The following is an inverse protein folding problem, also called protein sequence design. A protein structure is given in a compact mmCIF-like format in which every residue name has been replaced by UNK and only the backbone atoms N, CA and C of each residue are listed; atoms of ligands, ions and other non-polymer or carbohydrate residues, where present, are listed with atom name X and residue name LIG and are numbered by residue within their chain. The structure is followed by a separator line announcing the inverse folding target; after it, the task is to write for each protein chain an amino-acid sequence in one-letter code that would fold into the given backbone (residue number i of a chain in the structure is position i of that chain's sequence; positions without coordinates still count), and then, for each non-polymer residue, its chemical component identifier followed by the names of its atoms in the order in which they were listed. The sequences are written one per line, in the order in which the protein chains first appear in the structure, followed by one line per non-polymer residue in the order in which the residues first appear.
data_IF_218750284047
#
_entry.id   IF_218750284047
#
_cell.length_a   1.000
_cell.length_b   1.000
_cell.length_c   1.000
_cell.angle_alpha   90.00
_cell.angle_beta   90.00
_cell.angle_gamma   90.00
#
_symmetry.space_group_name_H-M   'P 1'
#
loop_
_entity.id
_entity.type
_entity.pdbx_description
1 polymer ?
#
# COMPACT_ATOMS: atom_id res chain seq x y z
N UNK A 1 18.67 17.20 8.40
CA UNK A 1 18.93 16.28 6.67
C UNK A 1 16.94 15.72 6.34
N UNK A 2 16.84 15.87 5.48
CA UNK A 2 15.69 15.70 5.41
C UNK A 2 15.43 14.06 4.34
N UNK A 3 14.00 13.65 4.93
CA UNK A 3 14.17 12.25 5.15
C UNK A 3 13.76 12.35 3.21
N UNK A 4 14.13 11.06 3.07
CA UNK A 4 13.24 10.77 1.22
C UNK A 4 12.22 10.12 1.85
N UNK A 5 11.44 11.21 0.27
CA UNK A 5 10.29 10.67 -0.04
C UNK A 5 10.16 10.67 -0.98
N UNK A 6 9.08 9.51 -1.84
CA UNK A 6 8.57 8.83 -2.69
C UNK A 6 7.28 8.57 -2.91
N UNK A 7 6.69 8.59 -3.82
CA UNK A 7 4.99 7.98 -3.84
C UNK A 7 4.60 7.54 -5.40
N UNK A 8 3.81 6.79 -5.57
CA UNK A 8 3.66 5.62 -6.12
C UNK A 8 2.26 5.37 -6.69
N UNK A 9 1.79 6.06 -7.67
CA UNK A 9 0.37 5.31 -7.94
C UNK A 9 -0.12 3.43 -8.11
N UNK A 10 -0.93 2.77 -7.21
CA UNK A 10 -0.55 1.27 -7.93
C UNK A 10 -2.14 0.93 -8.51
N UNK A 11 -2.49 0.48 -9.20
CA UNK A 11 -3.46 -0.19 -9.60
C UNK A 11 -3.71 -1.88 -8.97
N UNK A 12 -4.99 -1.79 -8.66
CA UNK A 12 -5.56 -2.70 -8.05
C UNK A 12 -5.90 -3.66 -8.99
N UNK A 13 -5.80 -4.91 -9.07
CA UNK A 13 -5.88 -5.89 -10.44
C UNK A 13 -6.05 -7.65 -9.79
N UNK A 14 -6.61 -7.06 -8.26
CA UNK A 14 -6.64 -8.62 -7.92
C UNK A 14 -8.53 -8.82 -7.89
N UNK A 15 -9.06 -9.73 -7.52
CA UNK A 15 -10.12 -9.32 -8.01
C UNK A 15 -11.08 -8.87 -6.42
N UNK A 16 -10.80 -9.62 -5.36
CA UNK A 16 -11.67 -9.21 -4.54
C UNK A 16 -10.70 -7.49 -3.91
N UNK A 17 -9.80 -7.11 -4.34
CA UNK A 17 -8.94 -5.56 -4.20
C UNK A 17 -8.51 -6.17 -2.88
N UNK A 18 -9.01 -4.81 -2.05
CA UNK A 18 -8.28 -4.57 -0.51
C UNK A 18 -8.67 -5.14 0.25
N UNK A 19 -9.43 -6.50 0.59
CA UNK A 19 -10.20 -7.22 1.25
C UNK A 19 -8.70 -7.48 2.46
N UNK A 20 -9.60 -8.42 3.77
CA UNK A 20 -9.13 -8.11 5.11
C UNK A 20 -7.44 -9.37 5.01
N UNK A 21 -7.49 -10.01 3.86
CA UNK A 21 -6.56 -10.74 3.64
C UNK A 21 -5.27 -10.01 3.20
N UNK A 22 -5.74 -9.52 1.79
CA UNK A 22 -4.89 -8.64 1.26
C UNK A 22 -4.52 -7.48 2.00
N UNK A 23 -5.18 -6.92 2.83
CA UNK A 23 -4.81 -5.47 3.62
C UNK A 23 -4.02 -6.11 4.70
N UNK A 24 -4.07 -7.32 5.54
CA UNK A 24 -3.18 -7.90 6.31
C UNK A 24 -1.49 -7.90 5.56
N UNK A 25 -1.38 -8.79 4.35
CA UNK A 25 -0.20 -8.94 3.69
C UNK A 25 0.46 -7.47 3.08
N UNK A 26 -0.28 -6.22 2.96
CA UNK A 26 -0.27 -5.05 2.79
C UNK A 26 0.73 -4.39 3.98
N UNK A 27 0.18 -4.75 5.05
CA UNK A 27 0.35 -4.22 6.47
C UNK A 27 2.12 -5.00 6.66
N UNK A 28 2.13 -6.08 6.37
CA UNK A 28 2.99 -6.71 6.56
C UNK A 28 4.20 -6.61 6.18
N UNK A 29 3.46 -6.09 4.86
CA UNK A 29 5.10 -5.50 4.16
C UNK A 29 5.37 -4.55 3.98
N UNK A 30 4.49 -3.63 4.48
CA UNK A 30 4.74 -2.06 4.92
C UNK A 30 5.76 -2.26 6.05
N UNK A 31 5.30 -2.60 7.27
CA UNK A 31 6.22 -2.80 8.55
C UNK A 31 7.45 -3.27 8.36
N UNK A 32 8.22 -4.07 7.02
CA UNK A 32 8.94 -4.11 6.99
C UNK A 32 10.37 -3.95 6.91
N UNK A 33 10.04 -1.91 6.82
CA UNK A 33 10.99 -1.27 6.44
C UNK A 33 11.09 0.00 7.01
N UNK A 34 12.12 0.52 7.10
CA UNK A 34 12.03 2.04 8.11
C UNK A 34 11.60 3.09 7.22
N UNK A 35 9.83 3.07 7.20
CA UNK A 35 9.45 4.14 6.28
C UNK A 35 8.04 4.13 7.07
N UNK A 36 7.65 5.66 6.81
CA UNK A 36 6.30 6.04 7.05
C UNK A 36 5.84 6.22 5.66
N UNK A 37 4.35 5.35 6.15
CA UNK A 37 3.79 4.69 4.39
C UNK A 37 2.19 5.19 4.74
N UNK A 38 1.83 6.36 3.89
CA UNK A 38 0.46 6.64 3.81
C UNK A 38 -0.29 6.02 2.41
N UNK A 39 -1.16 5.47 2.63
CA UNK A 39 -2.15 4.97 1.41
C UNK A 39 -3.58 5.66 0.75
N UNK A 40 -3.95 6.50 0.30
CA UNK A 40 -4.84 7.35 -0.15
C UNK A 40 -5.36 6.77 -1.83
N UNK A 41 -7.17 7.22 -1.60
CA UNK A 41 -7.55 6.95 -2.29
C UNK A 41 -8.93 8.11 -2.10
N UNK A 42 -9.68 8.81 -3.08
CA UNK A 42 -10.61 9.56 -3.32
C UNK A 42 -10.43 10.49 -1.81
N UNK A 43 -9.49 10.76 -2.02
CA UNK A 43 -8.90 11.86 -0.98
C UNK A 43 -9.02 11.30 0.86
N UNK A 44 -9.59 10.55 0.95
CA UNK A 44 -9.37 9.55 2.20
C UNK A 44 -7.90 9.07 2.40
N UNK A 45 -7.21 9.25 3.54
CA UNK A 45 -5.77 8.85 3.71
C UNK A 45 -5.68 8.21 4.73
N UNK A 46 -5.21 7.02 4.61
CA UNK A 46 -5.09 6.07 6.16
C UNK A 46 -3.71 5.31 6.06
N UNK A 47 -2.89 5.08 7.13
CA UNK A 47 -1.58 4.36 7.77
C UNK A 47 -1.60 3.02 6.97
N UNK A 48 -0.66 2.83 6.11
CA UNK A 48 -0.31 1.14 6.12
C UNK A 48 -0.56 0.06 6.72
N UNK A 49 -0.31 0.84 7.64
CA UNK A 49 -0.23 -0.26 9.19
C UNK A 49 -1.46 -0.36 9.82
N UNK A 50 -2.80 -0.46 9.09
CA UNK A 50 -3.82 -0.15 9.65
C UNK A 50 -4.78 -0.83 8.95
N UNK A 51 -4.96 -2.23 8.70
CA UNK A 51 -5.83 -3.32 8.14
C UNK A 51 -7.01 -2.50 8.25
N UNK A 52 -8.10 -2.28 9.00
CA UNK A 52 -8.89 -1.49 9.06
C UNK A 52 -9.22 -0.38 8.10
N UNK A 53 -7.82 0.46 8.37
CA UNK A 53 -7.46 1.88 7.26
C UNK A 53 -7.71 1.28 5.88
N UNK A 54 -7.04 0.42 5.70
CA UNK A 54 -6.80 0.15 3.81
C UNK A 54 -8.27 -0.58 3.64
N UNK A 55 -8.95 -1.32 4.63
CA UNK A 55 -10.29 -1.87 3.93
C UNK A 55 -11.51 -0.97 3.37
N UNK A 56 -11.59 0.01 4.57
CA UNK A 56 -12.08 1.37 4.86
C UNK A 56 -11.99 2.18 3.38
N UNK A 57 -11.00 1.95 2.50
CA UNK A 57 -10.48 2.50 1.40
C UNK A 57 -11.15 2.36 0.13
N UNK A 58 -12.36 1.06 0.51
CA UNK A 58 -12.90 0.46 -0.63
C UNK A 58 -12.13 -0.12 -1.81
N UNK A 59 -10.72 0.10 -2.11
CA UNK A 59 -10.47 -0.22 -3.18
C UNK A 59 -10.32 -1.51 -3.71
N UNK A 60 -11.44 -1.42 -4.69
CA UNK A 60 -11.69 -2.78 -5.52
C UNK A 60 -10.99 -3.06 -6.80
N UNK A 61 -11.27 -4.31 -8.01
CA UNK A 61 -10.33 -4.18 -8.64
C UNK A 61 -10.99 -3.30 -9.32
N UNK A 62 -9.87 -2.79 -10.31
CA UNK A 62 -9.72 -1.52 -11.55
C UNK A 62 -9.88 -0.54 -10.79
N UNK A 63 -9.54 -0.11 -9.52
CA UNK A 63 -9.55 1.41 -9.28
C UNK A 63 -7.45 1.33 -8.66
N UNK A 64 -7.59 2.55 -8.26
CA UNK A 64 -6.08 2.96 -8.24
C UNK A 64 -5.69 3.53 -6.58
N UNK A 65 -4.70 3.42 -5.84
CA UNK A 65 -4.45 3.57 -4.79
C UNK A 65 -2.86 4.54 -5.01
N UNK A 66 -3.12 5.63 -4.62
CA UNK A 66 -1.78 6.61 -4.02
C UNK A 66 -1.13 6.15 -2.58
N UNK A 67 0.35 5.49 -2.96
CA UNK A 67 0.75 5.45 -2.08
C UNK A 67 2.21 6.34 -1.70
N UNK A 68 1.97 7.02 -0.85
CA UNK A 68 3.94 7.75 -0.25
C UNK A 68 3.73 7.06 1.07
N UNK A 69 5.43 6.85 0.66
CA UNK A 69 6.68 6.66 1.71
C UNK A 69 7.50 7.67 2.08
N UNK A 70 8.35 8.13 3.32
CA UNK A 70 8.57 9.22 3.99
C UNK A 70 9.66 7.88 4.72
N UNK A 71 11.17 8.14 4.59
CA UNK A 71 12.29 7.59 5.38
C UNK A 71 13.29 7.18 5.00
N UNK A 72 14.08 6.35 5.73
CA UNK A 72 15.31 5.66 4.94
C UNK A 72 15.36 4.67 4.16
N UNK A 73 14.27 4.06 4.08
CA UNK A 73 13.78 2.95 3.32
C UNK A 73 12.69 3.41 2.52
N UNK A 74 12.24 4.55 2.26
CA UNK A 74 11.00 4.73 1.80
C UNK A 74 10.92 3.68 0.14
N UNK A 75 12.01 3.99 -0.53
CA UNK A 75 12.12 3.54 -2.05
C UNK A 75 11.95 1.78 -1.86
N UNK A 76 12.74 1.59 -0.73
CA UNK A 76 13.02 0.28 -0.82
C UNK A 76 11.44 -0.56 -0.47
N UNK A 77 10.54 0.28 0.26
CA UNK A 77 8.93 -0.05 0.79
C UNK A 77 8.03 0.15 -0.77
N UNK A 78 8.26 1.28 -1.58
CA UNK A 78 7.41 1.23 -2.45
C UNK A 78 7.20 0.04 -3.17
N UNK A 79 8.62 -0.19 -3.51
CA UNK A 79 9.29 -1.16 -4.70
C UNK A 79 8.38 -2.72 -3.97
N UNK A 80 8.99 -2.64 -2.92
CA UNK A 80 8.23 -4.16 -2.37
C UNK A 80 6.70 -4.14 -2.38
N UNK A 81 5.86 -2.98 -1.98
CA UNK A 81 4.37 -2.91 -1.96
C UNK A 81 3.44 -2.85 -3.53
N UNK A 82 4.72 -2.33 -4.16
CA UNK A 82 4.55 -2.51 -5.61
C UNK A 82 4.04 -3.93 -6.14
N UNK A 83 5.62 -4.36 -5.92
CA UNK A 83 5.41 -5.74 -6.66
C UNK A 83 4.74 -6.75 -5.43
N UNK A 84 3.87 -6.56 -4.58
CA UNK A 84 2.97 -7.26 -3.92
C UNK A 84 1.69 -6.82 -4.61
N UNK A 85 1.16 -5.73 -4.18
CA UNK A 85 0.26 -5.83 -5.36
C UNK A 85 0.26 -6.11 -6.82
N UNK A 86 1.35 -5.74 -7.66
CA UNK A 86 1.58 -6.32 -9.33
C UNK A 86 0.84 -8.26 -9.05
N UNK A 87 1.98 -8.54 -8.03
CA UNK A 87 1.31 -10.04 -7.82
C UNK A 87 0.05 -10.62 -7.66
N UNK A 88 -0.94 -9.54 -7.42
CA UNK A 88 -2.20 -9.60 -7.06
C UNK A 88 -2.41 -10.15 -5.78
N UNK A 89 -1.41 -10.32 -4.52
CA UNK A 89 -1.20 -10.63 -3.14
C UNK A 89 -0.95 -11.69 -3.38
N UNK A 90 -0.62 -12.54 -4.40
CA UNK A 90 -0.62 -13.87 -4.43
C UNK A 90 -1.78 -14.63 -4.15
N UNK A 91 -2.80 -14.35 -5.22
CA UNK A 91 -3.82 -14.98 -4.57
C UNK A 91 -4.37 -15.52 -5.54
N UNK A 92 -3.70 -15.56 -6.88
CA UNK A 92 -3.77 -16.01 -8.05
C UNK A 92 -2.40 -17.19 -8.80
#
# INVERSE_FOLDING_TARGET
MSATVAARELSITNQRGLHARASAKFVKCAEAFDAEITVTRDGMSVPATSIMGLMMLGAAIGTSIMVEAKGNEAGQALEALALLVESKFDEE
#
